data_IF_889808582318
#
_entry.id   IF_889808582318
#
_cell.length_a   1.000
_cell.length_b   1.000
_cell.length_c   1.000
_cell.angle_alpha   90.00
_cell.angle_beta   90.00
_cell.angle_gamma   90.00
#
_symmetry.space_group_name_H-M   'P 1'
#
loop_
_entity.id
_entity.type
_entity.pdbx_description
1 polymer ?
#
# COMPACT_ATOMS: atom_id res chain seq x y z
N UNK A 1 -9.09 -28.41 -20.33
CA UNK A 1 -8.35 -27.66 -19.39
C UNK A 1 -8.63 -27.52 -17.75
N UNK A 2 -8.26 -27.27 -16.49
CA UNK A 2 -9.01 -27.77 -15.33
C UNK A 2 -8.57 -26.35 -14.88
N UNK A 3 -9.22 -25.64 -14.62
CA UNK A 3 -9.51 -24.23 -13.70
C UNK A 3 -9.32 -24.15 -12.52
N UNK A 4 -9.30 -25.24 -11.95
CA UNK A 4 -9.47 -25.80 -10.43
C UNK A 4 -8.02 -25.74 -9.97
N UNK A 5 -7.13 -26.25 -9.91
CA UNK A 5 -5.84 -26.02 -9.41
C UNK A 5 -4.82 -25.32 -9.01
N UNK A 6 -5.34 -24.27 -7.75
CA UNK A 6 -3.98 -22.98 -7.41
C UNK A 6 -2.90 -24.03 -7.42
N UNK A 7 -1.68 -23.09 -8.25
CA UNK A 7 -0.62 -23.67 -8.51
C UNK A 7 -0.08 -23.01 -7.55
N UNK A 8 1.26 -23.65 -6.46
CA UNK A 8 2.06 -23.21 -5.73
C UNK A 8 2.57 -22.04 -6.54
N UNK A 9 2.69 -20.68 -5.82
CA UNK A 9 3.33 -19.00 -6.30
C UNK A 9 2.48 -18.67 -6.97
N UNK A 10 1.63 -19.13 -7.85
CA UNK A 10 0.79 -18.30 -8.56
C UNK A 10 -0.57 -17.59 -8.12
N UNK A 11 -0.95 -16.68 -8.34
CA UNK A 11 -1.91 -15.52 -7.79
C UNK A 11 -2.88 -14.88 -8.57
N UNK A 12 -3.79 -15.36 -8.83
CA UNK A 12 -5.07 -14.40 -9.74
C UNK A 12 -5.20 -12.74 -9.53
N UNK A 13 -5.52 -12.40 -10.01
CA UNK A 13 -5.84 -10.92 -9.69
C UNK A 13 -6.64 -10.45 -8.73
N UNK A 14 -8.18 -11.50 -8.82
CA UNK A 14 -8.95 -11.09 -7.61
C UNK A 14 -8.40 -11.80 -6.39
N UNK A 15 -7.83 -12.56 -6.07
CA UNK A 15 -7.20 -13.29 -5.02
C UNK A 15 -5.49 -12.54 -4.10
N UNK A 16 -5.17 -11.43 -4.87
CA UNK A 16 -4.21 -11.03 -5.02
C UNK A 16 -5.00 -8.91 -4.56
N UNK A 17 -6.29 -8.15 -5.03
CA UNK A 17 -7.33 -7.72 -4.06
C UNK A 17 -7.52 -8.21 -3.19
N UNK A 18 -7.82 -9.52 -2.89
CA UNK A 18 -8.46 -9.63 -1.81
C UNK A 18 -7.67 -9.75 -0.73
N UNK A 19 -6.78 -10.58 -0.82
CA UNK A 19 -6.04 -10.50 -0.03
C UNK A 19 -4.90 -9.35 0.48
N UNK A 20 -4.15 -9.38 -0.54
CA UNK A 20 -3.03 -8.04 -0.30
C UNK A 20 -3.45 -6.58 -0.10
N UNK A 21 -4.39 -6.38 -1.14
CA UNK A 21 -4.97 -4.91 -0.98
C UNK A 21 -6.08 -4.84 0.05
N UNK A 22 -6.63 -5.94 -0.25
CA UNK A 22 -7.71 -6.34 0.86
C UNK A 22 -7.46 -6.00 2.22
N UNK A 23 -6.37 -6.29 2.89
CA UNK A 23 -6.02 -6.18 4.30
C UNK A 23 -5.98 -4.66 4.68
N UNK A 24 -5.41 -3.68 3.41
CA UNK A 24 -4.95 -2.27 3.56
C UNK A 24 -6.19 -1.67 3.56
N UNK A 25 -7.30 -2.38 2.58
CA UNK A 25 -8.06 -1.42 2.23
C UNK A 25 -9.62 -1.39 3.55
N UNK A 26 -9.37 -2.46 3.96
CA UNK A 26 -10.09 -3.35 5.26
C UNK A 26 -9.87 -2.08 6.85
N UNK A 27 -8.23 -1.59 6.77
CA UNK A 27 -8.15 -0.93 7.49
C UNK A 27 -8.42 0.42 7.99
N UNK A 28 -8.22 1.12 7.05
CA UNK A 28 -8.64 2.20 6.41
C UNK A 28 -10.07 2.71 6.19
N UNK A 29 -10.59 1.77 5.36
CA UNK A 29 -12.45 1.70 5.10
C UNK A 29 -12.97 1.50 5.70
N UNK A 30 -12.72 0.57 6.92
CA UNK A 30 -13.37 -0.72 7.24
C UNK A 30 -13.64 -1.50 6.45
N UNK A 31 -15.30 -2.19 6.50
CA UNK A 31 -16.01 -3.51 6.10
C UNK A 31 -17.18 -2.85 5.37
N UNK A 32 -17.46 -1.63 5.38
CA UNK A 32 -18.69 -1.06 5.26
C UNK A 32 -18.70 -1.14 3.94
N UNK A 33 -20.16 -1.04 2.87
CA UNK A 33 -20.09 -0.77 1.55
C UNK A 33 -20.13 0.82 0.99
N UNK A 34 -18.86 1.15 0.09
CA UNK A 34 -18.89 2.36 -0.30
C UNK A 34 -19.45 2.72 -1.73
N UNK A 35 -20.64 3.62 -1.61
CA UNK A 35 -21.24 3.61 -2.91
C UNK A 35 -20.39 4.19 -3.67
N UNK A 36 -20.52 3.80 -4.79
CA UNK A 36 -19.90 4.29 -6.39
C UNK A 36 -19.56 5.80 -6.55
N UNK A 37 -20.76 6.75 -6.31
CA UNK A 37 -20.84 8.07 -6.29
C UNK A 37 -19.42 8.41 -5.16
N UNK A 38 -18.67 7.81 -4.11
CA UNK A 38 -17.95 8.39 -3.46
C UNK A 38 -16.52 7.99 -3.87
N UNK A 39 -16.25 6.94 -4.83
CA UNK A 39 -14.98 6.70 -5.50
C UNK A 39 -14.38 7.78 -6.05
N UNK A 40 -15.03 8.40 -6.54
CA UNK A 40 -13.82 10.01 -7.32
C UNK A 40 -12.86 10.53 -6.03
N UNK A 41 -14.15 11.16 -4.64
CA UNK A 41 -13.64 11.48 -3.56
C UNK A 41 -12.46 10.43 -2.78
N UNK A 42 -12.71 9.25 -2.92
CA UNK A 42 -11.76 8.16 -2.47
C UNK A 42 -10.61 8.09 -2.72
N UNK A 43 -10.77 7.82 -4.25
CA UNK A 43 -9.15 8.10 -5.18
C UNK A 43 -8.62 9.11 -4.94
N UNK A 44 -9.32 10.41 -4.43
CA UNK A 44 -8.42 11.63 -4.34
C UNK A 44 -7.54 11.21 -2.49
N UNK A 45 -8.17 11.27 -1.99
CA UNK A 45 -7.58 10.20 -0.53
C UNK A 45 -6.44 9.47 -0.66
N UNK A 46 -6.56 8.68 -1.42
CA UNK A 46 -5.29 7.88 -2.07
C UNK A 46 -4.63 8.44 -2.80
N UNK A 47 -4.38 9.44 -3.41
CA UNK A 47 -3.32 10.24 -3.90
C UNK A 47 -2.63 10.92 -3.57
N UNK A 48 -3.58 11.82 -2.69
CA UNK A 48 -3.21 12.53 -2.23
C UNK A 48 -2.59 12.71 -0.64
N UNK A 49 -3.46 11.57 0.17
CA UNK A 49 -3.19 11.14 1.41
C UNK A 49 -2.35 9.88 1.58
N UNK A 50 -3.08 8.80 1.64
CA UNK A 50 -2.59 7.11 1.25
C UNK A 50 -1.18 7.25 1.17
N UNK A 51 -1.06 6.96 0.03
CA UNK A 51 -0.12 6.73 -1.05
C UNK A 51 1.26 7.55 -0.62
N UNK A 52 1.35 8.76 -0.27
CA UNK A 52 2.45 9.31 0.09
C UNK A 52 2.64 8.54 1.52
N UNK A 53 2.05 8.43 2.56
CA UNK A 53 1.97 7.47 3.81
C UNK A 53 2.59 6.50 3.55
N UNK A 54 1.92 5.64 2.84
CA UNK A 54 2.37 3.90 2.83
C UNK A 54 3.57 4.06 2.03
N UNK A 55 4.08 4.71 0.83
CA UNK A 55 5.36 4.69 0.31
C UNK A 55 6.52 5.18 1.04
N UNK A 56 6.31 6.15 1.75
CA UNK A 56 7.39 7.09 2.25
C UNK A 56 7.58 6.95 3.55
N UNK A 57 6.87 6.79 4.23
CA UNK A 57 6.47 6.66 6.10
C UNK A 57 6.03 5.30 6.71
N UNK A 58 5.87 4.49 5.70
CA UNK A 58 5.17 3.42 6.43
C UNK A 58 6.49 2.26 6.84
N UNK A 59 7.18 1.85 7.68
CA UNK A 59 7.27 0.08 7.53
C UNK A 59 7.00 -1.23 7.32
N UNK A 60 7.20 -1.19 6.44
CA UNK A 60 7.24 -2.54 5.81
C UNK A 60 7.80 -3.82 5.71
N UNK A 61 7.63 -5.26 5.93
CA UNK A 61 8.02 -6.12 6.00
C UNK A 61 8.53 -6.77 4.64
N UNK A 62 9.22 -7.14 4.36
CA UNK A 62 9.78 -8.02 2.82
C UNK A 62 10.13 -9.24 3.07
N UNK A 63 9.82 -9.94 2.18
CA UNK A 63 10.04 -11.53 2.53
C UNK A 63 11.89 -11.85 2.49
N UNK A 64 12.29 -12.63 3.22
CA UNK A 64 13.26 -13.28 2.55
C UNK A 64 12.85 -15.15 2.27
N UNK A 65 13.70 -15.77 1.57
CA UNK A 65 13.44 -16.81 1.62
C UNK A 65 14.46 -17.87 2.55
N UNK A 66 14.17 -19.04 3.07
CA UNK A 66 15.14 -20.01 3.84
C UNK A 66 14.49 -21.03 2.58
N UNK A 67 15.57 -21.83 2.73
CA UNK A 67 15.17 -23.25 2.59
C UNK A 67 15.28 -24.35 3.41
N UNK A 68 14.34 -25.27 3.91
CA UNK A 68 14.63 -26.27 5.08
C UNK A 68 15.47 -27.17 4.68
N UNK A 69 15.87 -28.01 5.63
CA UNK A 69 16.88 -29.13 5.48
C UNK A 69 15.89 -30.36 4.65
N UNK A 70 14.67 -30.55 4.42
CA UNK A 70 13.90 -31.06 3.18
C UNK A 70 14.24 -30.61 1.88
N UNK A 71 14.66 -29.42 1.51
CA UNK A 71 14.79 -28.79 0.40
C UNK A 71 13.47 -27.54 0.17
N UNK A 72 12.80 -27.58 0.96
CA UNK A 72 11.21 -26.79 0.83
C UNK A 72 11.83 -25.60 1.01
N UNK A 73 11.51 -24.49 0.34
CA UNK A 73 11.17 -22.76 0.53
C UNK A 73 10.23 -22.33 1.13
N UNK A 74 10.58 -21.65 2.38
CA UNK A 74 9.72 -20.91 3.11
C UNK A 74 9.90 -19.53 3.24
N UNK A 75 8.99 -18.99 2.95
CA UNK A 75 9.18 -17.27 3.38
C UNK A 75 9.25 -17.19 4.48
N UNK A 76 10.30 -15.95 5.09
CA UNK A 76 9.95 -15.48 6.30
C UNK A 76 10.04 -14.00 6.34
N UNK A 77 9.61 -13.30 7.25
CA UNK A 77 9.21 -11.81 7.40
C UNK A 77 10.41 -10.92 8.48
N UNK A 78 11.70 -11.18 8.26
CA UNK A 78 12.36 -10.98 9.27
C UNK A 78 12.25 -9.17 9.77
N UNK A 79 12.21 -8.88 11.18
CA UNK A 79 12.16 -7.69 11.68
C UNK A 79 13.64 -6.43 11.22
N UNK A 80 14.50 -7.48 10.95
CA UNK A 80 16.09 -6.84 10.71
C UNK A 80 15.80 -6.22 8.96
N UNK A 81 14.92 -6.71 8.55
CA UNK A 81 14.26 -6.42 6.98
C UNK A 81 13.58 -5.61 6.59
N UNK A 82 12.51 -4.96 7.68
CA UNK A 82 11.59 -3.87 7.60
C UNK A 82 12.33 -2.66 7.23
N UNK A 83 11.87 -2.02 6.30
CA UNK A 83 12.06 -1.00 5.63
C UNK A 83 10.91 0.11 4.95
N UNK A 84 11.33 0.76 5.02
CA UNK A 84 9.75 1.73 3.71
C UNK A 84 10.14 1.29 2.32
N UNK A 85 8.75 1.22 1.88
CA UNK A 85 8.82 1.02 0.45
C UNK A 85 10.06 1.76 0.00
N UNK A 86 9.91 2.60 -0.59
CA UNK A 86 10.95 3.48 -1.05
C UNK A 86 12.43 3.56 -0.93
N UNK A 87 13.02 3.46 0.61
CA UNK A 87 13.99 2.56 0.79
C UNK A 87 14.21 1.62 0.47
N UNK A 88 13.37 1.01 0.02
CA UNK A 88 13.60 -0.79 -0.29
C UNK A 88 13.78 -0.84 -1.44
N UNK A 89 13.02 0.24 -2.31
CA UNK A 89 13.36 0.70 -4.23
C UNK A 89 14.87 1.19 -4.26
N UNK A 90 15.33 1.98 -3.28
CA UNK A 90 16.99 2.03 -3.64
C UNK A 90 17.91 1.28 -3.19
N UNK A 91 17.36 -0.06 -2.61
CA UNK A 91 18.00 -1.03 -1.99
C UNK A 91 18.54 -2.01 -3.15
N UNK A 92 17.34 -1.79 -4.18
CA UNK A 92 17.57 -2.77 -5.25
C UNK A 92 19.04 -2.13 -6.38
N UNK A 93 19.45 -3.22 -6.61
CA UNK A 93 20.74 -3.21 -7.89
C UNK A 93 20.39 -2.34 -8.98
N UNK A 94 20.88 -1.34 -9.48
CA UNK A 94 20.28 -0.63 -10.96
C UNK A 94 19.19 -0.13 -10.67
N UNK A 95 18.67 0.34 -9.33
CA UNK A 95 17.07 0.84 -8.87
C UNK A 95 16.37 1.85 -10.12
N UNK A 96 17.41 2.55 -10.55
CA UNK A 96 17.52 3.65 -11.40
C UNK A 96 16.68 3.40 -12.83
N UNK A 97 16.98 2.55 -13.68
CA UNK A 97 16.60 1.74 -14.71
C UNK A 97 15.37 1.52 -14.18
N UNK A 98 14.54 1.29 -13.10
CA UNK A 98 13.28 0.96 -13.30
C UNK A 98 12.45 2.24 -13.15
N UNK A 99 12.74 3.17 -12.84
CA UNK A 99 11.90 4.84 -12.80
C UNK A 99 11.43 5.22 -14.15
N UNK A 100 10.26 5.98 -14.16
CA UNK A 100 10.18 6.31 -15.69
C UNK A 100 11.27 7.49 -15.62
N UNK A 101 11.27 7.96 -17.43
CA UNK A 101 12.17 8.66 -17.62
C UNK A 101 12.60 9.90 -17.20
N UNK A 102 10.82 10.76 -16.93
CA UNK A 102 10.57 11.92 -16.18
C UNK A 102 11.25 11.96 -14.37
N UNK A 103 11.45 10.40 -13.93
CA UNK A 103 11.26 10.17 -12.53
C UNK A 103 12.76 10.27 -12.47
N UNK A 104 13.61 10.55 -11.14
CA UNK A 104 14.62 10.58 -10.38
C UNK A 104 14.44 10.50 -9.09
N UNK A 105 15.63 9.86 -8.55
CA UNK A 105 15.77 9.27 -6.95
C UNK A 105 15.66 11.13 -6.45
N UNK A 106 16.36 11.76 -7.21
CA UNK A 106 16.39 13.50 -6.47
C UNK A 106 15.11 14.29 -6.06
N UNK A 107 14.24 13.62 -7.42
CA UNK A 107 12.78 14.10 -7.00
C UNK A 107 12.09 13.43 -6.01
N UNK A 108 12.64 12.19 -6.23
CA UNK A 108 12.32 10.77 -4.77
C UNK A 108 11.89 11.68 -3.47
N UNK A 109 13.58 11.70 -3.29
CA UNK A 109 14.05 12.15 -1.80
C UNK A 109 13.14 13.65 -1.73
N UNK A 110 13.33 14.21 -2.26
CA UNK A 110 12.24 15.55 -1.99
C UNK A 110 10.84 14.99 -1.98
N UNK A 111 10.23 14.55 -1.98
CA UNK A 111 8.76 14.14 -1.47
C UNK A 111 9.11 13.36 -0.32
N UNK A 112 10.09 12.04 -0.10
CA UNK A 112 10.40 11.23 0.78
C UNK A 112 10.59 12.40 2.38
N UNK A 113 11.14 13.41 2.10
CA UNK A 113 11.85 14.47 2.60
C UNK A 113 11.29 15.75 3.35
N UNK A 114 9.79 15.54 2.47
CA UNK A 114 9.29 16.92 2.55
C UNK A 114 7.98 16.84 4.04
N UNK A 115 8.46 15.51 4.68
CA UNK A 115 7.49 15.15 6.06
C UNK A 115 8.13 14.26 6.79
N UNK A 116 8.20 14.61 8.09
CA UNK A 116 8.48 13.61 9.43
C UNK A 116 7.41 12.50 9.39
N UNK A 117 7.51 11.25 9.49
CA UNK A 117 6.78 10.25 9.78
C UNK A 117 5.43 10.35 10.36
N UNK A 118 5.87 11.18 11.62
CA UNK A 118 4.66 11.76 12.61
C UNK A 118 3.83 12.38 11.98
N UNK A 119 4.33 13.59 11.65
CA UNK A 119 3.68 14.66 10.63
C UNK A 119 2.58 13.69 9.31
N UNK A 120 3.53 12.85 8.39
CA UNK A 120 2.50 12.18 7.41
C UNK A 120 1.70 11.08 8.16
N UNK A 121 1.50 10.62 9.24
CA UNK A 121 0.87 9.79 10.01
C UNK A 121 -0.39 10.88 10.08
N UNK A 122 -0.17 11.71 11.00
CA UNK A 122 -1.10 12.47 11.61
C UNK A 122 -1.63 13.19 10.47
N UNK A 123 -1.38 13.69 9.47
CA UNK A 123 -1.78 14.04 8.07
C UNK A 123 -2.72 12.99 7.68
N UNK A 124 -2.14 11.77 7.63
CA UNK A 124 -3.22 10.39 7.07
C UNK A 124 -4.53 10.64 7.91
N UNK A 125 -4.56 10.84 9.33
CA UNK A 125 -5.56 10.52 10.07
C UNK A 125 -6.56 11.61 10.25
N UNK A 126 -5.86 12.96 9.69
CA UNK A 126 -6.68 13.92 9.25
C UNK A 126 -7.53 13.84 7.98
N UNK A 127 -6.74 13.72 7.13
CA UNK A 127 -7.60 13.36 5.90
C UNK A 127 -8.91 12.36 5.89
N UNK A 128 -7.74 11.44 6.52
CA UNK A 128 -8.87 10.12 6.39
C UNK A 128 -11.03 10.87 7.78
N UNK A 129 -10.39 11.50 8.52
CA UNK A 129 -11.55 12.02 9.24
C UNK A 129 -12.34 12.90 8.33
N UNK A 130 -11.95 13.85 7.60
CA UNK A 130 -12.49 14.11 6.97
C UNK A 130 -13.21 13.88 5.60
N UNK A 131 -12.64 12.83 5.24
CA UNK A 131 -12.79 12.24 3.94
C UNK A 131 -14.84 11.23 4.82
N UNK A 132 -14.36 10.55 5.92
CA UNK A 132 -15.63 10.20 6.69
C UNK A 132 -16.26 11.02 6.58
N UNK A 133 -16.38 12.22 7.66
CA UNK A 133 -16.95 13.23 7.86
C UNK A 133 -17.85 13.50 6.30
N UNK A 134 -17.35 13.55 5.30
CA UNK A 134 -17.87 14.04 4.51
C UNK A 134 -19.09 13.12 3.75
N UNK A 135 -18.73 11.71 3.87
CA UNK A 135 -19.41 10.63 3.15
C UNK A 135 -20.29 10.45 4.21
N UNK A 136 -20.52 10.16 5.28
CA UNK A 136 -21.12 10.28 6.39
C UNK A 136 -22.51 11.25 6.57
N UNK A 137 -22.32 12.59 7.11
CA UNK A 137 -23.22 13.86 6.55
C UNK A 137 -23.86 14.60 5.22
N UNK A 138 -23.33 13.51 4.43
CA UNK A 138 -24.31 13.50 2.66
C UNK A 138 -25.12 12.72 2.79
N UNK A 139 -24.88 11.13 3.02
CA UNK A 139 -25.50 10.40 3.16
C UNK A 139 -26.60 10.69 3.99
N UNK A 140 -26.53 11.26 5.03
CA UNK A 140 -27.44 11.28 6.34
C UNK A 140 -28.53 12.82 5.26
N UNK A 141 -28.15 13.72 4.10
CA UNK A 141 -28.75 14.72 3.31
C UNK A 141 -29.44 14.09 2.38
N UNK A 142 -29.16 13.06 2.20
CA UNK A 142 -29.61 11.98 0.76
C UNK A 142 -30.90 10.72 0.93
N UNK A 143 -30.98 10.84 2.51
CA UNK A 143 -32.24 9.85 2.43
C UNK A 143 -33.44 10.40 3.37
#
# INVERSE_FOLDING_TARGET
MNLLASRSRQTNDNALVESKNGSVVRKLFGYAHIQQRWAPLINAFNHDALFPYINYHRPCFFPKTITDSQGKDKKIYPYKGMMMPYDKLKSIENAGNYLKPDITFEILDKVALNQTDDQAAEQLQKERSKLFKTINERDLKSG
#
